data_IF_982188533770
#
_entry.id   IF_982188533770
#
_cell.length_a   1.000
_cell.length_b   1.000
_cell.length_c   1.000
_cell.angle_alpha   90.00
_cell.angle_beta   90.00
_cell.angle_gamma   90.00
#
_symmetry.space_group_name_H-M   'P 1'
#
loop_
_entity.id
_entity.type
_entity.pdbx_description
1 polymer ?
#
# COMPACT_ATOMS: atom_id res chain seq x y z
N UNK A 1 2.35 -14.05 -5.59
CA UNK A 1 0.85 -14.60 -4.86
C UNK A 1 -0.24 -14.04 -4.73
N UNK A 2 -1.58 -14.53 -5.64
CA UNK A 2 -2.33 -13.13 -4.42
C UNK A 2 -2.86 -13.86 -3.33
N UNK A 3 -3.06 -13.13 -2.65
CA UNK A 3 -3.77 -13.42 -0.66
C UNK A 3 -4.68 -12.57 -0.67
N UNK A 4 -6.09 -13.45 -0.42
CA UNK A 4 -7.45 -12.38 -0.53
C UNK A 4 -8.24 -12.54 0.87
N UNK A 5 -7.76 -11.31 1.45
CA UNK A 5 -8.05 -11.26 3.03
C UNK A 5 -9.66 -10.81 3.10
N UNK A 6 -10.10 -10.21 2.28
CA UNK A 6 -11.58 -9.89 1.60
C UNK A 6 -12.51 -10.50 2.44
N UNK A 7 -12.72 -11.64 1.98
CA UNK A 7 -13.83 -12.51 3.05
C UNK A 7 -13.99 -12.47 4.17
N UNK A 8 -12.80 -12.97 4.68
CA UNK A 8 -12.32 -13.37 6.51
C UNK A 8 -12.76 -11.60 6.75
N UNK A 9 -12.36 -10.63 6.61
CA UNK A 9 -12.91 -10.03 7.01
C UNK A 9 -13.70 -9.43 7.14
N UNK A 10 -15.21 -9.59 5.88
CA UNK A 10 -15.95 -9.30 5.91
C UNK A 10 -16.54 -10.01 7.03
N UNK A 11 -16.44 -11.52 7.02
CA UNK A 11 -17.02 -12.61 7.97
C UNK A 11 -16.82 -11.96 9.29
N UNK A 12 -15.58 -11.50 9.90
CA UNK A 12 -15.46 -10.77 11.45
C UNK A 12 -16.33 -9.58 11.47
N UNK A 13 -16.50 -9.05 10.13
CA UNK A 13 -17.45 -7.77 10.56
C UNK A 13 -19.38 -7.82 10.58
N UNK A 14 -19.68 -8.97 10.04
CA UNK A 14 -20.62 -9.49 9.76
C UNK A 14 -21.12 -10.32 11.28
N UNK A 15 -20.21 -10.92 12.11
CA UNK A 15 -19.96 -11.75 13.15
C UNK A 15 -21.22 -11.41 14.67
N UNK A 16 -21.64 -11.96 15.63
CA UNK A 16 -22.07 -11.56 16.28
C UNK A 16 -21.62 -10.63 17.51
N UNK A 17 -20.48 -11.23 17.16
CA UNK A 17 -19.29 -10.48 18.47
C UNK A 17 -18.21 -9.62 17.10
N UNK A 18 -18.26 -8.54 16.60
CA UNK A 18 -17.57 -8.46 15.57
C UNK A 18 -16.25 -7.57 16.02
N UNK A 19 -16.13 -7.40 17.24
CA UNK A 19 -14.50 -7.26 17.63
C UNK A 19 -13.75 -7.98 18.19
N UNK A 20 -14.43 -9.16 18.87
CA UNK A 20 -13.99 -10.20 18.95
C UNK A 20 -13.68 -10.80 17.73
N UNK A 21 -14.03 -11.20 17.07
CA UNK A 21 -13.74 -11.64 15.67
C UNK A 21 -12.88 -10.84 14.57
N UNK A 22 -12.57 -9.57 14.71
CA UNK A 22 -12.02 -8.51 14.43
C UNK A 22 -10.35 -9.00 15.14
N UNK A 23 -10.50 -8.97 16.45
CA UNK A 23 -9.18 -9.63 16.93
C UNK A 23 -8.53 -11.06 16.18
N UNK A 24 -9.78 -12.11 16.06
CA UNK A 24 -9.07 -12.92 15.62
C UNK A 24 -8.33 -13.26 14.43
N UNK A 25 -9.14 -12.67 13.50
CA UNK A 25 -8.83 -12.08 12.01
C UNK A 25 -7.18 -11.37 12.18
N UNK A 26 -7.19 -10.22 13.19
CA UNK A 26 -5.48 -10.34 12.95
C UNK A 26 -5.02 -10.99 13.66
N UNK A 27 -4.84 -11.66 14.00
CA UNK A 27 -4.23 -13.00 15.09
C UNK A 27 -4.14 -13.72 13.95
N UNK A 28 -4.94 -14.41 13.43
CA UNK A 28 -4.44 -15.46 12.22
C UNK A 28 -3.66 -14.84 11.34
N UNK A 29 -3.55 -13.63 10.45
CA UNK A 29 -2.89 -12.84 9.30
C UNK A 29 -1.78 -11.72 10.33
N UNK A 30 -1.36 -12.20 11.66
CA UNK A 30 -1.16 -11.26 12.52
C UNK A 30 0.88 -10.85 11.71
N UNK A 31 1.29 -11.97 10.57
CA UNK A 31 2.60 -11.16 10.00
C UNK A 31 2.31 -10.19 9.03
N UNK A 32 1.28 -10.19 8.28
CA UNK A 32 0.60 -9.03 7.79
C UNK A 32 0.36 -7.87 8.05
N UNK A 33 -0.75 -8.13 8.50
CA UNK A 33 -1.70 -7.44 9.21
C UNK A 33 -0.87 -6.77 10.50
N UNK A 34 -0.10 -7.67 11.10
CA UNK A 34 0.70 -6.42 12.30
C UNK A 34 1.80 -5.73 11.15
N UNK A 35 2.59 -6.01 10.41
CA UNK A 35 3.15 -4.96 9.80
C UNK A 35 2.39 -4.01 9.13
N UNK A 36 1.45 -4.04 8.29
CA UNK A 36 0.31 -3.22 7.83
C UNK A 36 0.19 -2.11 8.95
N UNK A 37 -0.18 -2.45 9.98
CA UNK A 37 -0.72 -1.73 11.49
C UNK A 37 0.47 -0.83 11.78
N UNK A 38 1.51 -1.33 12.19
CA UNK A 38 2.92 -0.74 12.23
C UNK A 38 3.35 0.57 11.33
N UNK A 39 2.75 0.13 9.90
CA UNK A 39 3.34 0.87 9.44
C UNK A 39 2.47 2.10 9.01
N UNK A 40 1.16 1.82 8.93
CA UNK A 40 0.20 2.40 8.24
C UNK A 40 -1.14 3.11 9.01
N UNK A 41 -0.76 2.66 9.92
CA UNK A 41 -2.11 2.65 11.46
C UNK A 41 -1.51 3.34 12.23
N UNK A 42 -1.33 2.26 13.21
CA UNK A 42 -0.27 2.44 14.33
C UNK A 42 -0.16 1.20 15.37
N UNK A 43 0.35 1.21 16.09
CA UNK A 43 1.46 0.38 16.69
C UNK A 43 0.03 -0.91 17.39
N UNK A 44 -0.07 -1.83 17.08
CA UNK A 44 -1.12 -2.62 17.72
C UNK A 44 -1.50 -2.78 19.26
N UNK A 45 0.03 -2.35 19.59
CA UNK A 45 -0.17 -2.69 21.00
C UNK A 45 -0.66 -1.38 22.51
N UNK A 46 -0.77 -0.19 21.07
CA UNK A 46 -1.05 1.77 21.39
C UNK A 46 -2.48 1.55 22.45
N UNK A 47 -2.63 2.73 23.14
CA UNK A 47 -3.53 3.18 23.71
C UNK A 47 -5.00 3.10 22.97
N UNK A 48 -4.73 3.38 21.51
CA UNK A 48 -6.01 3.74 20.35
C UNK A 48 -6.28 2.45 19.28
N UNK A 49 -5.59 1.15 19.92
CA UNK A 49 -5.93 0.22 18.89
C UNK A 49 -7.61 -0.45 19.14
N UNK A 50 -7.59 -0.65 20.04
CA UNK A 50 -9.07 -0.82 20.78
C UNK A 50 -10.66 0.04 19.76
N UNK A 51 -10.20 1.32 19.92
CA UNK A 51 -11.01 2.14 19.47
C UNK A 51 -10.58 1.68 18.06
N UNK A 52 -10.28 2.31 17.35
CA UNK A 52 -9.64 2.07 16.36
C UNK A 52 -10.81 1.12 15.13
N UNK A 53 -10.11 -0.44 16.09
CA UNK A 53 -10.91 -1.29 15.82
C UNK A 53 -12.64 -1.34 15.89
N UNK A 54 -12.78 -0.81 17.22
CA UNK A 54 -14.58 -0.67 17.25
C UNK A 54 -15.07 0.28 16.83
N UNK A 55 -14.15 1.41 15.84
CA UNK A 55 -14.58 2.27 14.73
C UNK A 55 -14.83 1.06 13.54
N UNK A 56 -13.63 0.67 13.35
CA UNK A 56 -13.30 -0.17 11.95
C UNK A 56 -15.13 -1.03 11.60
N UNK A 57 -15.04 -1.90 12.69
CA UNK A 57 -16.45 -2.94 12.75
C UNK A 57 -17.69 -2.11 13.29
N UNK A 58 -17.79 -1.13 13.16
CA UNK A 58 -18.59 -0.46 12.84
C UNK A 58 -19.27 0.80 11.68
N UNK A 59 -18.35 1.05 10.96
CA UNK A 59 -18.19 1.69 10.12
C UNK A 59 -19.12 0.81 8.65
N UNK A 60 -20.35 1.84 8.32
CA UNK A 60 -21.26 1.28 6.94
C UNK A 60 -20.30 1.47 6.22
N UNK A 61 -20.10 0.44 5.75
CA UNK A 61 -19.40 -0.19 4.08
C UNK A 61 -20.76 -0.55 2.70
N UNK A 62 -21.59 -0.18 2.79
CA UNK A 62 -22.63 -0.16 1.44
C UNK A 62 -21.61 0.50 0.36
N UNK A 63 -20.89 0.93 -0.03
CA UNK A 63 -19.65 0.89 -1.03
C UNK A 63 -18.92 -0.04 -1.22
N UNK A 64 -18.38 -0.40 -0.08
CA UNK A 64 -17.52 -1.62 -0.44
C UNK A 64 -18.25 -3.08 -1.24
N UNK A 65 -19.72 -3.20 -0.43
CA UNK A 65 -20.13 -4.53 -0.96
C UNK A 65 -20.60 -4.09 -2.91
N UNK A 66 -21.20 -2.39 -2.72
CA UNK A 66 -21.55 -2.31 -4.12
C UNK A 66 -20.07 -2.46 -5.12
N UNK A 67 -18.65 -2.23 -4.48
CA UNK A 67 -17.83 -2.71 -5.16
C UNK A 67 -17.65 -4.16 -5.77
N UNK A 68 -17.82 -4.65 -4.91
CA UNK A 68 -17.45 -6.13 -4.96
C UNK A 68 -18.64 -7.11 -5.65
N UNK A 69 -19.49 -6.47 -5.73
CA UNK A 69 -20.70 -6.95 -6.50
C UNK A 69 -20.30 -6.84 -8.14
N UNK A 70 -19.82 -5.57 -8.27
CA UNK A 70 -19.62 -4.66 -9.62
C UNK A 70 -18.29 -5.01 -10.14
N UNK A 71 -17.05 -5.34 -9.60
CA UNK A 71 -15.42 -5.46 -9.74
C UNK A 71 -15.45 -6.99 -9.54
N UNK A 72 -14.55 -7.53 -9.95
CA UNK A 72 -13.81 -8.76 -9.94
C UNK A 72 -12.30 -8.00 -9.52
N UNK A 73 -12.03 -7.88 -8.22
CA UNK A 73 -10.60 -6.96 -7.90
C UNK A 73 -10.22 -8.36 -7.42
N UNK A 74 -10.36 -9.53 -7.60
CA UNK A 74 -9.43 -10.52 -7.58
C UNK A 74 -9.04 -10.91 -8.46
N UNK A 75 -9.59 -11.00 -9.85
CA UNK A 75 -8.94 -11.43 -11.31
C UNK A 75 -8.50 -9.71 -11.74
N UNK A 76 -8.56 -8.67 -11.42
CA UNK A 76 -8.16 -7.16 -11.53
C UNK A 76 -6.55 -7.61 -11.14
N UNK A 77 -6.00 -7.90 -9.45
CA UNK A 77 -4.83 -7.91 -9.15
C UNK A 77 -4.16 -8.81 -9.50
N UNK A 78 -4.65 -10.20 -9.77
CA UNK A 78 -3.66 -11.42 -10.16
C UNK A 78 -3.18 -11.06 -11.59
N UNK A 79 -4.07 -9.85 -12.73
CA UNK A 79 -4.20 -9.80 -13.76
C UNK A 79 -2.94 -8.69 -14.09
N UNK A 80 -3.07 -7.93 -12.75
CA UNK A 80 -1.95 -6.69 -12.45
C UNK A 80 -0.43 -7.33 -11.92
N UNK A 81 -0.49 -8.32 -11.15
CA UNK A 81 0.53 -9.31 -10.96
C UNK A 81 1.42 -9.65 -11.72
N UNK A 82 0.94 -10.65 -12.37
CA UNK A 82 1.40 -10.98 -13.39
C UNK A 82 1.71 -10.14 -14.74
N UNK A 83 1.38 -9.00 -14.92
CA UNK A 83 1.86 -8.14 -16.20
C UNK A 83 3.10 -7.37 -15.18
N UNK A 84 3.21 -7.44 -14.01
CA UNK A 84 4.30 -6.54 -13.37
C UNK A 84 5.55 -7.65 -13.61
N UNK A 85 5.15 -8.89 -13.18
CA UNK A 85 6.24 -10.22 -13.24
C UNK A 85 6.87 -10.64 -14.33
N UNK A 86 5.93 -9.88 -15.42
CA UNK A 86 6.23 -9.97 -17.21
C UNK A 86 7.40 -8.75 -17.45
N UNK A 87 6.85 -7.75 -17.02
CA UNK A 87 7.51 -6.25 -17.47
C UNK A 87 8.82 -6.51 -16.71
N UNK A 88 8.72 -6.48 -15.54
CA UNK A 88 10.20 -6.05 -14.60
C UNK A 88 11.05 -7.60 -14.62
N UNK A 89 10.78 -8.16 -14.85
CA UNK A 89 11.54 -9.33 -15.37
C UNK A 89 11.41 -10.16 -13.52
N UNK A 90 10.64 -9.97 -12.83
CA UNK A 90 10.54 -10.09 -11.68
C UNK A 90 11.24 -11.65 -11.45
N UNK A 91 12.14 -11.71 -10.33
CA UNK A 91 12.51 -13.19 -10.28
C UNK A 91 12.59 -13.68 -8.97
N UNK A 92 11.67 -12.73 -7.91
CA UNK A 92 11.44 -12.82 -6.55
C UNK A 92 10.19 -13.34 -6.52
N UNK A 93 9.67 -13.93 -4.95
CA UNK A 93 8.44 -13.62 -4.96
C UNK A 93 7.92 -12.45 -4.26
N UNK A 94 6.63 -12.13 -4.80
CA UNK A 94 6.01 -10.67 -4.04
C UNK A 94 4.69 -11.63 -4.31
N UNK A 95 3.92 -11.26 -2.95
CA UNK A 95 2.51 -11.27 -2.38
C UNK A 95 1.89 -10.46 -2.73
N UNK A 96 0.94 -10.40 -3.06
CA UNK A 96 -0.25 -9.39 -3.43
C UNK A 96 -1.26 -9.52 -3.08
N UNK A 97 -1.91 -8.90 -1.68
CA UNK A 97 -2.75 -9.06 -0.81
C UNK A 97 -4.01 -7.97 -0.98
N UNK A 98 -5.00 -7.98 -1.45
CA UNK A 98 -6.31 -7.75 -1.04
C UNK A 98 -6.60 -7.66 0.29
N UNK A 99 -7.15 -6.19 0.85
CA UNK A 99 -7.99 -6.16 2.12
C UNK A 99 -8.58 -5.15 2.15
N UNK A 100 -9.51 -5.59 3.20
CA UNK A 100 -10.58 -3.93 4.01
C UNK A 100 -9.62 -3.63 4.61
N UNK A 101 -8.51 -2.57 4.76
CA UNK A 101 -7.75 -1.83 5.57
C UNK A 101 -8.60 -0.56 6.58
N UNK A 102 -7.74 0.04 6.96
CA UNK A 102 -8.31 0.58 8.34
C UNK A 102 -7.04 2.29 7.93
N UNK A 103 -8.00 2.79 8.19
CA UNK A 103 -6.72 4.68 8.58
C UNK A 103 -7.00 4.89 6.82
N UNK A 104 -5.89 5.58 6.45
CA UNK A 104 -5.73 6.47 5.04
C UNK A 104 -4.97 6.05 4.25
N UNK A 105 -4.11 4.86 4.28
CA UNK A 105 -3.39 4.36 3.42
C UNK A 105 -4.40 3.55 2.74
N UNK A 106 -4.36 3.83 1.16
CA UNK A 106 -4.76 3.58 0.13
C UNK A 106 -3.85 1.91 -0.40
N UNK A 107 -2.94 2.01 -0.58
CA UNK A 107 -2.05 0.69 -0.93
C UNK A 107 -0.42 1.00 -0.16
N UNK A 108 0.28 0.11 0.04
CA UNK A 108 1.45 0.32 0.15
C UNK A 108 1.99 -1.31 0.26
N UNK A 109 3.50 -1.10 0.54
CA UNK A 109 4.34 -2.23 0.21
C UNK A 109 5.00 -2.43 1.88
N UNK A 110 5.22 -3.97 2.24
CA UNK A 110 5.61 -4.35 3.38
C UNK A 110 6.55 -5.57 2.62
N UNK A 111 7.62 -5.68 3.39
CA UNK A 111 8.47 -6.67 3.96
C UNK A 111 8.77 -7.58 5.31
N UNK A 112 7.86 -9.03 4.51
CA UNK A 112 7.45 -9.86 6.08
C UNK A 112 8.70 -11.05 5.78
N UNK A 113 8.94 -11.85 6.85
CA UNK A 113 10.28 -12.43 6.76
C UNK A 113 10.69 -12.94 5.31
N UNK A 114 11.53 -11.23 5.21
CA UNK A 114 12.26 -11.47 3.68
C UNK A 114 11.28 -11.56 2.24
N UNK A 115 10.16 -11.82 2.36
CA UNK A 115 9.30 -11.89 1.47
C UNK A 115 8.61 -10.22 1.16
N UNK A 116 8.55 -9.36 0.16
CA UNK A 116 8.05 -8.13 -0.59
C UNK A 116 6.36 -9.04 -0.44
N UNK A 117 5.71 -7.83 0.04
CA UNK A 117 4.14 -8.06 0.29
C UNK A 117 3.72 -6.32 -0.66
N UNK A 118 2.93 -6.68 -1.49
CA UNK A 118 2.11 -5.39 -1.99
C UNK A 118 0.81 -5.54 -1.88
N UNK A 119 0.19 -4.63 -0.87
CA UNK A 119 -1.20 -4.73 -0.49
C UNK A 119 -2.14 -3.52 -1.36
N UNK A 120 -3.45 -3.27 -0.85
CA UNK A 120 -4.48 -2.70 -1.14
C UNK A 120 -5.50 -3.01 -0.52
N UNK A 121 -5.74 -1.29 -0.18
CA UNK A 121 -7.16 -1.52 1.03
C UNK A 121 -8.16 -0.63 0.42
N UNK A 122 -8.96 -2.09 0.08
CA UNK A 122 -10.28 -1.84 -0.75
C UNK A 122 -11.98 -0.67 -0.68
N UNK A 123 -11.32 0.07 0.63
CA UNK A 123 -12.11 0.80 1.54
C UNK A 123 -11.99 2.35 0.41
N UNK A 124 -10.98 2.34 0.08
CA UNK A 124 -10.10 3.27 -0.76
C UNK A 124 -10.85 3.20 -1.90
N UNK A 125 -11.40 2.55 -2.92
CA UNK A 125 -11.22 2.00 -4.17
C UNK A 125 -12.60 1.83 -4.30
N UNK A 126 -13.53 2.43 -3.80
CA UNK A 126 -15.45 2.15 -4.01
C UNK A 126 -15.87 3.21 -4.50
N UNK A 127 -14.99 4.29 -5.69
CA UNK A 127 -15.78 5.60 -6.55
C UNK A 127 -16.22 6.52 -5.72
N UNK A 128 -17.10 6.29 -4.03
CA UNK A 128 -17.92 6.74 -3.41
C UNK A 128 -16.63 7.37 -1.92
N UNK A 129 -16.70 8.46 -1.68
CA UNK A 129 -15.44 8.70 -0.36
C UNK A 129 -16.80 8.10 0.81
N UNK A 130 -15.86 7.83 1.40
CA UNK A 130 -16.90 7.28 2.90
C UNK A 130 -16.17 7.52 4.29
N UNK A 131 -16.89 8.78 4.45
CA UNK A 131 -16.30 9.32 6.11
C UNK A 131 -15.66 8.09 7.44
N UNK A 132 -16.86 7.65 7.35
CA UNK A 132 -17.21 6.37 7.84
C UNK A 132 -15.91 5.16 8.44
N UNK A 133 -14.91 5.35 6.97
CA UNK A 133 -14.15 4.21 7.12
C UNK A 133 -12.87 5.49 6.45
N UNK A 134 -13.00 6.85 5.92
CA UNK A 134 -11.95 7.63 5.59
C UNK A 134 -11.66 6.84 4.48
N UNK A 135 -12.42 5.96 3.63
CA UNK A 135 -12.28 6.04 2.59
C UNK A 135 -11.83 7.38 0.91
N UNK A 136 -10.80 6.88 0.41
CA UNK A 136 -11.11 8.04 -0.70
C UNK A 136 -11.82 8.00 -1.30
N UNK A 137 -12.60 7.11 -2.04
CA UNK A 137 -13.74 7.13 -3.29
C UNK A 137 -13.09 7.30 -4.34
N UNK A 138 -11.63 6.50 -4.49
CA UNK A 138 -10.78 6.66 -5.93
C UNK A 138 -11.68 5.23 -6.53
N UNK A 139 -11.45 5.50 -8.35
CA UNK A 139 -11.99 4.87 -8.97
C UNK A 139 -11.34 3.30 -8.95
N UNK A 140 -12.01 2.19 -8.81
CA UNK A 140 -11.51 0.81 -8.84
C UNK A 140 -10.62 0.66 -10.10
N UNK A 141 -10.69 1.11 -11.09
CA UNK A 141 -9.30 1.40 -12.56
C UNK A 141 -8.06 1.87 -11.99
N UNK A 142 -8.27 2.35 -10.75
CA UNK A 142 -6.89 2.66 -10.28
C UNK A 142 -6.02 1.89 -9.50
N UNK A 143 -6.52 0.52 -9.40
CA UNK A 143 -5.94 -0.63 -8.37
C UNK A 143 -4.93 -1.43 -8.96
N UNK A 144 -4.48 -1.35 -10.40
CA UNK A 144 -3.84 -1.45 -11.29
C UNK A 144 -2.46 -0.52 -10.64
N UNK A 145 -2.45 0.36 -11.23
CA UNK A 145 -1.78 1.46 -10.49
C UNK A 145 -0.82 1.46 -9.28
N UNK A 146 -1.62 1.60 -8.47
CA UNK A 146 -1.10 1.23 -7.31
C UNK A 146 -0.78 0.12 -6.64
N UNK A 147 -0.87 -1.25 -7.61
CA UNK A 147 -0.64 -2.80 -7.21
C UNK A 147 0.96 -2.23 -7.88
N UNK A 148 1.03 -1.86 -9.35
CA UNK A 148 2.64 -1.89 -9.64
C UNK A 148 3.17 -0.94 -9.07
N UNK A 149 2.94 0.20 -8.71
CA UNK A 149 3.80 0.93 -7.93
C UNK A 149 4.18 0.17 -6.73
N UNK A 150 3.58 -0.76 -5.75
CA UNK A 150 3.96 -0.90 -4.56
C UNK A 150 5.08 -2.32 -4.74
N UNK A 151 4.42 -2.94 -6.14
CA UNK A 151 4.71 -4.22 -6.66
C UNK A 151 6.73 -3.52 -7.15
N UNK A 152 6.60 -2.68 -7.45
CA UNK A 152 8.10 -2.39 -7.78
C UNK A 152 9.27 -1.54 -6.18
N UNK A 153 8.39 -1.07 -5.81
CA UNK A 153 8.75 -0.85 -4.43
C UNK A 153 9.05 -2.35 -3.50
N UNK A 154 8.59 -3.60 -3.76
CA UNK A 154 8.52 -4.82 -3.23
C UNK A 154 10.00 -5.59 -3.91
N UNK A 155 10.01 -5.65 -5.26
CA UNK A 155 11.22 -5.58 -6.05
C UNK A 155 12.55 -4.74 -5.59
N UNK A 156 12.33 -3.67 -5.31
CA UNK A 156 13.61 -3.07 -5.15
C UNK A 156 14.05 -3.57 -3.82
N UNK A 157 13.23 -3.93 -2.56
CA UNK A 157 13.58 -4.26 -1.70
C UNK A 157 13.67 -5.43 -0.94
N UNK A 158 13.53 -6.47 -2.27
CA UNK A 158 13.79 -7.92 -2.18
C UNK A 158 14.02 -8.55 -3.40
N UNK A 159 14.90 -7.98 -4.63
CA UNK A 159 14.76 -8.86 -5.57
C UNK A 159 16.80 -9.37 -5.21
N UNK A 160 17.44 -10.28 -5.72
CA UNK A 160 18.68 -10.65 -5.15
C UNK A 160 19.69 -9.67 -5.52
N UNK A 161 19.29 -9.39 -6.90
CA UNK A 161 20.25 -8.51 -7.77
C UNK A 161 20.07 -7.14 -7.26
N UNK A 162 19.17 -6.36 -6.23
CA UNK A 162 19.10 -5.35 -5.81
C UNK A 162 20.14 -4.64 -5.23
N UNK A 163 20.71 -3.32 -5.12
CA UNK A 163 21.84 -2.97 -5.01
C UNK A 163 21.55 -1.88 -3.60
N UNK A 164 19.60 -1.27 -3.65
CA UNK A 164 18.90 -0.60 -2.82
C UNK A 164 19.30 -0.30 -1.69
N UNK A 165 19.67 1.18 -0.90
CA UNK A 165 19.77 1.12 0.03
C UNK A 165 18.63 0.56 1.09
N UNK A 166 17.90 0.58 0.78
CA UNK A 166 16.31 -0.23 0.85
C UNK A 166 16.27 -1.60 1.57
N UNK A 167 17.34 -2.40 0.40
CA UNK A 167 17.30 -3.55 0.31
C UNK A 167 18.46 -3.94 1.42
N UNK A 168 19.37 -3.30 1.81
CA UNK A 168 20.18 -3.44 2.52
C UNK A 168 19.82 -2.92 4.43
N UNK A 169 18.82 -2.41 4.47
CA UNK A 169 17.81 -1.78 5.28
C UNK A 169 17.13 -2.93 5.87
N UNK A 170 16.25 -3.55 4.91
CA UNK A 170 15.53 -4.64 5.12
C UNK A 170 16.51 -5.72 5.40
N UNK A 171 17.40 -6.03 4.49
CA UNK A 171 18.66 -6.87 5.30
C UNK A 171 18.73 -7.19 6.77
N UNK A 172 19.24 -5.84 7.42
CA UNK A 172 19.56 -5.61 8.22
C UNK A 172 18.77 -5.72 9.53
N UNK A 173 17.68 -5.90 9.13
CA UNK A 173 15.90 -5.76 9.66
C UNK A 173 15.65 -6.68 9.94
N UNK A 174 16.43 -8.35 9.99
CA UNK A 174 16.10 -9.24 9.68
C UNK A 174 14.66 -10.00 8.63
N UNK A 175 15.21 -9.04 7.32
CA UNK A 175 13.86 -9.00 6.37
C UNK A 175 12.62 -8.46 6.70
N UNK A 176 12.69 -7.64 7.80
CA UNK A 176 11.29 -6.84 7.79
C UNK A 176 11.39 -5.37 7.59
N UNK A 177 10.29 -4.68 6.83
CA UNK A 177 10.69 -3.52 6.37
C UNK A 177 9.75 -2.49 7.72
N UNK A 178 10.45 -1.42 7.79
CA UNK A 178 9.90 -0.28 8.88
C UNK A 178 10.25 1.12 7.98
N UNK A 179 8.88 1.53 7.42
CA UNK A 179 9.11 2.67 7.03
C UNK A 179 9.30 3.94 8.24
N UNK A 180 9.15 4.15 9.67
CA UNK A 180 9.79 4.53 10.68
C UNK A 180 11.46 4.47 10.69
N UNK A 181 12.16 3.54 10.54
CA UNK A 181 13.04 3.43 10.77
C UNK A 181 14.26 3.62 9.37
N UNK A 182 13.72 2.98 8.14
CA UNK A 182 14.03 3.57 6.61
C UNK A 182 14.17 5.21 6.62
N UNK A 183 12.90 5.64 6.83
CA UNK A 183 13.26 6.94 6.85
C UNK A 183 14.09 7.50 7.92
N UNK A 184 14.80 7.07 8.39
CA UNK A 184 15.77 7.72 9.63
C UNK A 184 16.86 7.13 9.24
N UNK A 185 17.26 6.04 8.27
CA UNK A 185 18.34 5.62 7.96
C UNK A 185 19.23 5.30 6.53
N UNK A 186 18.15 6.10 5.29
CA UNK A 186 18.23 5.77 4.18
C UNK A 186 17.97 7.04 3.70
N UNK A 187 19.27 7.08 2.84
CA UNK A 187 19.33 8.89 1.79
C UNK A 187 17.96 9.19 1.54
N UNK A 188 17.99 10.58 1.54
CA UNK A 188 16.79 11.15 0.90
C UNK A 188 16.69 10.64 -0.77
N UNK A 189 18.11 10.85 -1.37
CA UNK A 189 18.38 10.56 -2.69
C UNK A 189 17.89 8.99 -2.91
N UNK A 190 18.07 7.65 -2.02
CA UNK A 190 17.31 6.58 -2.40
C UNK A 190 15.93 7.01 -2.26
N UNK A 191 15.47 7.13 -1.32
CA UNK A 191 13.59 7.75 -1.33
C UNK A 191 13.03 8.11 -2.52
N UNK A 192 13.90 9.37 -3.07
CA UNK A 192 13.61 9.55 -4.33
C UNK A 192 13.60 9.04 -5.71
N UNK A 193 14.53 8.05 -5.58
CA UNK A 193 14.78 6.62 -7.15
C UNK A 193 13.97 5.88 -6.42
N UNK A 194 13.65 5.64 -5.38
CA UNK A 194 12.72 4.67 -5.40
C UNK A 194 11.33 4.91 -5.10
N UNK A 195 10.81 5.94 -4.97
CA UNK A 195 9.27 6.81 -5.63
C UNK A 195 9.11 7.29 -7.28
N UNK A 196 10.60 7.68 -7.15
CA UNK A 196 10.56 7.69 -8.88
C UNK A 196 10.35 6.64 -9.49
N UNK A 197 10.75 5.59 -9.38
CA UNK A 197 10.80 4.06 -9.93
C UNK A 197 9.46 3.41 -10.12
N UNK A 198 8.83 3.66 -8.58
CA UNK A 198 7.72 3.16 -8.28
C UNK A 198 6.33 3.90 -9.09
N UNK A 199 6.13 5.24 -9.41
CA UNK A 199 5.53 6.14 -10.62
C UNK A 199 5.99 5.59 -11.62
N UNK A 200 7.61 5.30 -12.59
CA UNK A 200 7.69 4.72 -13.66
C UNK A 200 6.95 3.34 -13.83
N UNK A 201 6.81 2.86 -12.97
CA UNK A 201 6.64 1.47 -12.92
C UNK A 201 4.90 0.68 -13.11
N UNK A 202 4.56 2.35 -12.32
CA UNK A 202 3.09 2.17 -12.09
C UNK A 202 2.44 2.79 -13.40
N UNK A 203 3.00 3.53 -14.17
CA UNK A 203 2.76 4.12 -15.64
C UNK A 203 3.06 3.18 -16.68
N UNK A 204 4.26 2.62 -16.83
CA UNK A 204 4.12 1.30 -17.52
C UNK A 204 3.13 0.31 -17.62
N UNK A 205 2.76 -0.14 -16.51
CA UNK A 205 1.61 -1.14 -16.28
C UNK A 205 -0.17 -0.76 -16.31
N UNK A 206 -0.30 0.87 -15.85
CA UNK A 206 -1.45 1.70 -15.92
C UNK A 206 -1.64 2.84 -16.52
N UNK A 207 -0.92 2.63 -18.01
CA UNK A 207 -0.67 4.12 -18.92
C UNK A 207 -2.08 4.94 -18.45
N UNK A 208 -2.09 6.42 -19.19
CA UNK A 208 -3.47 6.99 -19.28
C UNK A 208 -3.96 7.83 -18.53
N UNK A 209 -3.28 7.84 -17.05
CA UNK A 209 -4.15 8.79 -16.19
C UNK A 209 -3.06 9.98 -15.61
N UNK A 210 -3.92 11.12 -14.90
CA UNK A 210 -3.56 12.23 -14.44
C UNK A 210 -2.32 12.18 -13.96
N UNK A 211 -1.15 13.17 -13.89
CA UNK A 211 0.01 12.95 -12.85
C UNK A 211 -0.50 12.83 -11.54
N UNK A 212 -1.42 13.40 -11.17
CA UNK A 212 -1.25 13.59 -9.67
C UNK A 212 -1.97 12.41 -8.87
N UNK A 213 -2.55 11.54 -9.72
CA UNK A 213 -3.01 10.37 -9.20
C UNK A 213 -1.53 9.22 -9.01
N UNK A 214 -0.63 9.40 -10.24
CA UNK A 214 0.34 8.57 -10.23
C UNK A 214 0.89 9.16 -9.03
N UNK A 215 1.12 10.30 -8.60
CA UNK A 215 1.94 10.50 -7.42
C UNK A 215 1.38 10.80 -5.95
N UNK A 216 -0.37 10.22 -5.84
CA UNK A 216 -1.27 10.27 -4.82
C UNK A 216 -1.65 11.40 -4.19
N UNK A 217 -1.51 12.76 -4.83
CA UNK A 217 -1.96 13.70 -4.96
C UNK A 217 -3.39 14.20 -4.88
N UNK A 218 -4.30 15.00 -3.57
CA UNK A 218 -5.47 15.90 -4.51
C UNK A 218 -4.78 16.36 -5.61
N UNK A 219 -5.77 16.77 -6.81
CA UNK A 219 -5.56 18.07 -8.02
C UNK A 219 -4.94 19.07 -7.47
N UNK A 220 -5.99 19.78 -6.19
CA UNK A 220 -5.17 21.54 -5.39
C UNK A 220 -3.87 20.84 -5.10
N UNK A 221 -3.69 19.57 -4.12
CA UNK A 221 -2.30 19.34 -3.46
C UNK A 221 -1.41 19.51 -4.52
N UNK A 222 -1.66 18.70 -5.72
CA UNK A 222 -0.49 18.42 -6.48
C UNK A 222 -0.33 20.00 -7.15
N UNK A 223 -1.18 20.79 -7.78
CA UNK A 223 -0.87 22.11 -8.08
C UNK A 223 -0.60 22.47 -7.54
N UNK A 224 -0.43 22.85 -6.14
CA UNK A 224 0.76 23.30 -4.81
C UNK A 224 1.65 23.23 -5.22
N UNK A 225 2.29 21.81 -4.67
CA UNK A 225 3.44 21.12 -5.13
C UNK A 225 3.84 21.52 -6.26
N UNK A 226 3.77 21.58 -8.06
CA UNK A 226 4.37 22.32 -8.63
C UNK A 226 4.63 23.42 -8.78
N UNK A 227 3.83 24.49 -7.98
CA UNK A 227 4.09 25.82 -7.86
C UNK A 227 5.13 25.95 -6.98
N UNK A 228 5.81 25.05 -6.24
CA UNK A 228 7.33 25.33 -5.24
C UNK A 228 8.35 24.12 -5.80
N UNK A 229 8.06 23.52 -6.91
CA UNK A 229 9.01 22.76 -7.49
C UNK A 229 10.37 23.39 -7.54
N UNK A 230 10.09 24.44 -8.30
CA UNK A 230 11.52 25.32 -8.49
C UNK A 230 12.50 25.54 -7.17
N UNK A 231 11.64 26.00 -6.10
CA UNK A 231 12.43 26.11 -4.54
C UNK A 231 13.09 24.43 -4.02
N UNK A 232 12.33 23.18 -3.70
CA UNK A 232 12.69 22.22 -3.34
C UNK A 232 13.62 21.83 -4.62
N UNK A 233 13.42 22.01 -6.15
CA UNK A 233 14.85 21.45 -7.01
C UNK A 233 16.18 22.34 -6.56
N UNK A 234 16.10 23.28 -5.69
CA UNK A 234 17.68 24.03 -5.87
C UNK A 234 17.86 23.35 -4.23
N UNK A 235 17.19 23.26 -3.64
CA UNK A 235 17.58 22.51 -1.90
C UNK A 235 17.84 21.33 -2.32
N UNK A 236 17.62 20.17 -3.18
CA UNK A 236 17.97 18.82 -3.34
C UNK A 236 18.84 18.24 -4.25
N UNK A 237 18.90 19.03 -5.36
CA UNK A 237 20.23 19.69 -6.56
C UNK A 237 21.72 18.24 -5.62
N UNK A 238 21.87 19.18 -4.87
CA UNK A 238 23.43 18.10 -4.19
C UNK A 238 23.33 17.15 -3.51
N UNK A 239 21.93 16.90 -3.30
CA UNK A 239 21.63 15.47 -2.93
C UNK A 239 21.21 14.26 -4.09
N UNK A 240 20.99 15.32 -5.46
CA UNK A 240 20.74 14.35 -6.36
C UNK A 240 21.99 14.06 -7.20
N UNK A 241 22.95 15.00 -7.47
CA UNK A 241 24.05 14.81 -8.33
C UNK A 241 25.09 13.97 -7.36
N UNK A 242 25.09 13.92 -6.19
CA UNK A 242 26.08 13.23 -5.18
C UNK A 242 25.76 11.53 -5.29
#
# INVERSE_FOLDING_TARGET
>A
MLINLVPECLAALQSAEPVAAYHRYLDAHRAILGAYWHNYVIEPSGPHFLEIVRDTVRAERNDLYTLLERTDVAALAARTEAACVEAFEIDSRIDVVLMVGVGAANAGELVVDGRAVAFVCLEHFTSVANPATRGLGLDPELIPMWLAHEIAHGVRYTAPGSRAELRRAVDDADGSYSYWETGRRVSLREHLVNEGLAVAAAREISPGHAPWEYFGYDRKQYARVRELESVLSHVVVDDLDR
#
